data_IF_992951954387
#
_entry.id   IF_992951954387
#
_cell.length_a   1.000
_cell.length_b   1.000
_cell.length_c   1.000
_cell.angle_alpha   90.00
_cell.angle_beta   90.00
_cell.angle_gamma   90.00
#
_symmetry.space_group_name_H-M   'P 1'
#
loop_
_entity.id
_entity.type
_entity.pdbx_description
1 polymer ?
#
# COMPACT_ATOMS: atom_id res chain seq x y z
N UNK A 1 21.12 -37.04 13.98
CA UNK A 1 21.76 -36.68 13.40
C UNK A 1 21.01 -34.77 12.25
N UNK A 2 21.21 -34.25 11.86
CA UNK A 2 20.89 -33.23 11.09
C UNK A 2 21.59 -33.53 9.67
N UNK A 3 20.79 -33.94 8.77
CA UNK A 3 21.29 -34.21 7.23
C UNK A 3 21.96 -32.68 6.68
N UNK A 4 23.02 -32.89 5.71
CA UNK A 4 23.76 -31.79 5.47
C UNK A 4 22.58 -30.56 4.41
N UNK A 5 21.58 -31.27 3.99
CA UNK A 5 20.46 -30.36 3.27
C UNK A 5 19.68 -29.42 4.79
N UNK A 6 19.37 -30.27 5.43
CA UNK A 6 18.83 -29.39 6.73
C UNK A 6 19.41 -28.23 7.20
N UNK A 7 20.90 -28.20 7.38
CA UNK A 7 22.11 -27.59 8.01
C UNK A 7 22.14 -26.72 6.38
N UNK A 8 22.06 -26.97 5.96
CA UNK A 8 22.32 -25.50 4.65
C UNK A 8 20.28 -24.73 4.75
N UNK A 9 19.57 -25.50 4.48
CA UNK A 9 18.41 -24.86 4.40
C UNK A 9 18.13 -23.63 5.67
N UNK A 10 18.63 -24.43 6.89
CA UNK A 10 18.73 -23.56 8.40
C UNK A 10 19.55 -22.76 8.10
N UNK A 11 20.84 -22.50 7.47
CA UNK A 11 21.79 -21.74 7.33
C UNK A 11 21.18 -20.45 6.66
N UNK A 12 20.49 -20.71 5.32
CA UNK A 12 19.80 -20.05 4.43
C UNK A 12 19.04 -19.00 5.57
N UNK A 13 18.15 -19.64 6.17
CA UNK A 13 17.16 -19.20 6.99
C UNK A 13 17.81 -17.83 7.81
N UNK A 14 18.57 -18.34 8.15
CA UNK A 14 19.38 -17.61 9.20
C UNK A 14 19.90 -16.59 9.13
N UNK A 15 20.48 -16.78 7.77
CA UNK A 15 21.25 -15.38 7.14
C UNK A 15 19.98 -14.13 6.37
N UNK A 16 19.13 -14.39 5.88
CA UNK A 16 17.96 -14.00 5.96
C UNK A 16 17.37 -13.41 6.73
N UNK A 17 17.30 -13.54 7.94
CA UNK A 17 16.89 -13.25 9.39
C UNK A 17 17.77 -12.22 9.87
N UNK A 18 18.90 -12.60 9.82
CA UNK A 18 20.20 -11.62 10.10
C UNK A 18 19.53 -10.84 9.31
N UNK A 19 19.60 -10.63 7.81
CA UNK A 19 19.71 -9.18 6.78
C UNK A 19 18.24 -8.82 6.97
N UNK A 20 17.40 -9.18 6.88
CA UNK A 20 16.05 -8.57 7.66
C UNK A 20 16.21 -7.45 8.93
N UNK A 21 16.85 -8.16 9.87
CA UNK A 21 16.89 -7.24 11.17
C UNK A 21 17.48 -6.22 10.95
N UNK A 22 18.91 -6.18 10.41
CA UNK A 22 19.90 -4.95 9.91
C UNK A 22 19.32 -4.53 9.06
N UNK A 23 18.16 -4.95 8.23
CA UNK A 23 17.68 -3.58 7.55
C UNK A 23 16.25 -3.06 8.36
N UNK A 24 15.68 -3.44 9.06
CA UNK A 24 14.47 -2.87 9.44
C UNK A 24 15.21 -1.79 10.67
N UNK A 25 16.31 -2.09 11.39
CA UNK A 25 16.86 -1.05 12.39
C UNK A 25 17.47 -0.32 11.75
N UNK A 26 17.95 -0.29 10.25
CA UNK A 26 18.20 0.62 9.14
C UNK A 26 17.43 1.71 9.40
N UNK A 27 16.14 1.06 8.91
CA UNK A 27 14.53 1.83 8.24
C UNK A 27 14.19 2.42 9.68
N UNK A 28 14.13 2.33 10.61
CA UNK A 28 13.98 2.85 12.37
C UNK A 28 14.81 3.97 12.28
N UNK A 29 16.19 3.45 11.85
CA UNK A 29 17.01 4.78 12.42
C UNK A 29 16.33 5.97 11.37
N UNK A 30 16.60 5.64 9.89
CA UNK A 30 16.50 6.69 9.20
C UNK A 30 14.92 7.17 9.39
N UNK A 31 14.07 6.39 9.89
CA UNK A 31 12.45 7.04 9.68
C UNK A 31 12.63 8.09 11.42
N UNK A 32 13.53 7.86 12.28
CA UNK A 32 13.79 8.61 13.42
C UNK A 32 14.25 9.67 13.27
N UNK A 33 15.64 9.43 12.57
CA UNK A 33 16.01 10.93 11.89
C UNK A 33 15.27 11.61 10.82
N UNK A 34 14.30 10.87 10.51
CA UNK A 34 13.68 12.07 9.41
C UNK A 34 12.59 12.52 10.43
N UNK A 35 11.69 12.25 11.39
CA UNK A 35 10.99 12.93 11.76
C UNK A 35 11.56 13.85 12.79
N UNK A 36 13.14 13.89 13.47
CA UNK A 36 13.80 14.72 14.18
C UNK A 36 13.76 16.19 12.95
N UNK A 37 14.13 15.58 12.09
CA UNK A 37 15.11 16.74 10.95
C UNK A 37 13.43 17.13 10.50
N UNK A 38 12.29 17.29 10.55
CA UNK A 38 11.30 17.92 9.97
C UNK A 38 10.35 18.82 11.19
N UNK A 39 11.06 19.05 12.19
CA UNK A 39 10.49 19.64 13.44
C UNK A 39 8.97 19.49 13.40
N UNK A 40 8.71 18.85 13.64
CA UNK A 40 7.20 18.50 13.59
C UNK A 40 6.15 18.98 15.02
N UNK A 41 5.91 19.75 14.70
CA UNK A 41 4.74 20.18 15.65
C UNK A 41 3.17 20.41 15.79
N UNK A 42 2.99 19.75 16.98
CA UNK A 42 1.59 19.63 17.31
C UNK A 42 0.59 20.87 17.80
N UNK A 43 -0.27 21.06 17.83
CA UNK A 43 -1.23 21.67 18.53
C UNK A 43 -1.72 21.04 19.54
N UNK A 44 -1.74 21.10 20.70
CA UNK A 44 -1.81 19.93 21.64
C UNK A 44 -3.28 20.72 21.69
N UNK A 45 -4.41 21.24 21.99
CA UNK A 45 -5.53 22.02 21.93
C UNK A 45 -6.77 20.67 20.42
N UNK A 46 -5.46 21.36 19.62
CA UNK A 46 -6.66 21.01 18.03
C UNK A 46 -6.20 19.58 17.87
N UNK A 47 -5.16 19.08 18.36
CA UNK A 47 -5.57 17.50 18.30
C UNK A 47 -5.66 16.37 19.46
N UNK A 48 -6.35 17.53 20.59
CA UNK A 48 -6.99 16.84 21.68
C UNK A 48 -8.87 16.64 21.28
N UNK A 49 -9.02 18.05 20.68
CA UNK A 49 -10.19 18.00 20.05
C UNK A 49 -10.12 16.75 18.82
N UNK A 50 -9.76 16.71 18.04
CA UNK A 50 -9.87 15.83 16.67
C UNK A 50 -9.53 14.66 17.47
N UNK A 51 -9.19 13.79 18.59
CA UNK A 51 -9.08 13.13 19.09
C UNK A 51 -10.38 12.62 19.62
N UNK A 52 -11.35 13.65 20.59
CA UNK A 52 -12.49 13.39 20.83
C UNK A 52 -13.28 13.15 20.21
N UNK A 53 -13.38 14.19 18.75
CA UNK A 53 -14.10 14.21 17.41
C UNK A 53 -13.99 12.40 16.66
N UNK A 54 -12.96 11.78 16.72
CA UNK A 54 -12.84 10.45 16.21
C UNK A 54 -13.21 9.45 17.26
N UNK A 55 -13.25 9.38 18.54
CA UNK A 55 -13.78 8.62 19.14
C UNK A 55 -14.89 8.91 20.36
N UNK A 56 -15.18 10.30 20.72
CA UNK A 56 -16.07 10.14 21.74
C UNK A 56 -17.17 9.84 20.99
N UNK A 57 -18.49 9.72 21.94
CA UNK A 57 -19.98 9.13 21.67
C UNK A 57 -20.77 10.42 21.31
N UNK A 58 -20.08 11.54 21.79
CA UNK A 58 -20.74 12.75 22.29
C UNK A 58 -20.87 13.75 20.90
N UNK A 59 -21.61 13.85 19.95
CA UNK A 59 -21.93 14.31 18.81
C UNK A 59 -21.79 16.06 19.17
N UNK A 60 -21.02 16.91 20.04
CA UNK A 60 -21.07 18.05 20.06
C UNK A 60 -19.54 18.29 19.63
N UNK A 61 -19.17 17.84 18.45
CA UNK A 61 -17.86 18.97 17.64
C UNK A 61 -18.31 19.80 16.76
N UNK A 62 -18.06 20.99 17.29
CA UNK A 62 -18.37 22.24 16.27
C UNK A 62 -18.31 22.14 14.66
N UNK A 63 -18.81 22.27 13.74
CA UNK A 63 -18.33 21.78 12.55
C UNK A 63 -17.14 22.80 12.29
N UNK A 64 -16.99 23.92 12.57
CA UNK A 64 -15.90 25.06 12.37
C UNK A 64 -14.67 24.38 13.01
N UNK A 65 -13.86 23.75 13.57
CA UNK A 65 -12.76 23.07 13.77
C UNK A 65 -11.82 22.60 12.86
N UNK A 66 -12.77 22.30 11.13
CA UNK A 66 -11.89 21.58 10.26
C UNK A 66 -10.61 22.51 9.68
N UNK A 67 -10.98 23.72 9.97
CA UNK A 67 -10.07 24.75 9.50
C UNK A 67 -8.86 24.96 10.25
N UNK A 68 -8.93 24.64 11.50
CA UNK A 68 -7.93 24.74 12.77
C UNK A 68 -6.86 24.00 12.36
N UNK A 69 -5.70 24.36 12.37
CA UNK A 69 -4.72 24.35 12.30
C UNK A 69 -3.77 22.87 13.56
N UNK A 70 -3.59 21.53 12.91
CA UNK A 70 -3.40 21.00 13.38
C UNK A 70 -2.17 20.79 13.81
N UNK A 71 -1.10 20.71 12.96
CA UNK A 71 0.13 20.31 13.05
C UNK A 71 1.07 21.73 11.58
N UNK A 72 2.31 21.50 12.07
CA UNK A 72 3.42 22.27 11.49
C UNK A 72 4.19 21.65 11.11
N UNK A 73 5.03 21.70 10.11
CA UNK A 73 6.27 20.83 9.86
C UNK A 73 7.22 21.39 8.57
N UNK A 74 8.42 20.92 8.61
CA UNK A 74 9.42 21.43 7.74
C UNK A 74 8.77 23.01 6.55
N UNK A 75 8.46 23.94 7.47
CA UNK A 75 7.49 25.01 6.33
C UNK A 75 6.06 24.75 5.79
N UNK A 76 5.87 23.88 5.97
CA UNK A 76 4.09 23.23 5.84
C UNK A 76 3.24 23.00 7.05
N UNK A 77 1.95 22.84 6.67
CA UNK A 77 1.25 22.97 7.89
C UNK A 77 -0.22 21.78 6.97
N UNK A 78 -0.53 20.90 8.63
CA UNK A 78 -2.18 20.38 8.02
C UNK A 78 -3.15 20.97 8.60
N UNK A 79 -4.42 21.57 8.16
CA UNK A 79 -5.46 21.64 9.38
C UNK A 79 -6.19 20.10 9.34
N UNK A 80 -7.28 20.29 10.26
CA UNK A 80 -7.61 18.85 10.69
C UNK A 80 -8.46 18.47 9.66
N UNK A 81 -8.89 19.21 8.57
CA UNK A 81 -9.79 18.29 7.33
C UNK A 81 -8.51 17.63 6.46
N UNK A 82 -7.53 18.14 6.26
CA UNK A 82 -6.53 17.38 5.71
C UNK A 82 -5.86 16.37 6.22
N UNK A 83 -5.86 16.42 7.94
CA UNK A 83 -5.57 14.96 8.83
C UNK A 83 -6.37 14.31 8.42
N UNK A 84 -7.71 14.54 8.48
CA UNK A 84 -9.13 13.42 8.27
C UNK A 84 -8.83 12.64 6.45
N UNK A 85 -7.98 13.82 6.00
CA UNK A 85 -8.05 13.04 4.49
C UNK A 85 -7.40 12.36 4.56
N UNK A 86 -6.05 12.44 4.90
CA UNK A 86 -5.06 11.28 5.18
C UNK A 86 -5.48 10.09 6.01
N UNK A 87 -6.06 10.37 7.17
CA UNK A 87 -6.33 9.35 7.77
C UNK A 87 -7.66 8.58 7.16
N UNK A 88 -8.32 8.93 6.02
CA UNK A 88 -8.83 8.41 5.36
C UNK A 88 -8.28 7.49 4.07
N UNK A 89 -6.56 7.74 3.85
CA UNK A 89 -5.93 6.66 3.04
C UNK A 89 -5.88 5.47 3.87
N UNK A 90 -5.79 5.46 5.23
CA UNK A 90 -5.24 4.02 5.75
C UNK A 90 -6.46 3.20 5.51
N UNK A 91 -5.90 1.63 5.75
CA UNK A 91 -6.63 0.92 5.84
C UNK A 91 -7.76 0.27 7.13
N UNK A 92 -8.10 -0.37 6.93
CA UNK A 92 -9.47 -0.30 8.09
C UNK A 92 -8.63 -1.18 9.23
N UNK A 93 -7.80 -2.31 9.03
CA UNK A 93 -6.68 -2.76 9.81
C UNK A 93 -5.48 -1.97 10.28
N UNK A 94 -5.53 -0.67 9.77
CA UNK A 94 -4.29 0.32 10.24
C UNK A 94 -5.15 1.52 11.04
N UNK A 95 -6.59 1.82 10.82
CA UNK A 95 -7.46 2.30 11.42
C UNK A 95 -7.48 1.33 12.85
N UNK A 96 -8.25 0.44 13.06
CA UNK A 96 -8.30 -0.22 13.92
C UNK A 96 -7.21 -0.38 15.14
N UNK A 97 -6.25 0.19 15.08
CA UNK A 97 -4.59 0.29 15.74
C UNK A 97 -4.39 1.53 16.18
N UNK A 98 -5.77 2.69 16.04
CA UNK A 98 -5.52 3.82 16.23
C UNK A 98 -6.65 3.76 17.61
N UNK A 99 -6.12 3.45 18.70
CA UNK A 99 -7.33 3.65 19.87
C UNK A 99 -6.87 4.31 20.91
N UNK A 100 -5.69 5.44 21.21
CA UNK A 100 -5.19 6.06 21.54
C UNK A 100 -5.03 7.43 21.48
N UNK A 101 -5.15 8.15 22.16
CA UNK A 101 -4.50 9.56 21.90
C UNK A 101 -2.61 9.57 21.11
N UNK A 102 -2.07 8.77 21.88
CA UNK A 102 -0.80 8.61 21.49
C UNK A 102 -0.56 7.65 19.97
N UNK A 103 -1.72 6.81 19.94
CA UNK A 103 -1.45 6.09 18.63
C UNK A 103 -2.06 6.98 17.24
N UNK A 104 -3.06 8.39 17.82
CA UNK A 104 -3.70 9.04 16.83
C UNK A 104 -2.11 9.97 16.64
N UNK A 105 -1.56 10.46 17.72
CA UNK A 105 -0.17 11.24 17.19
C UNK A 105 0.99 10.60 16.46
N UNK A 106 0.64 9.34 16.50
CA UNK A 106 1.96 8.40 16.08
C UNK A 106 1.70 8.07 14.55
N UNK A 107 -0.15 7.58 14.21
CA UNK A 107 -0.36 7.70 13.00
C UNK A 107 -0.45 8.67 12.33
N UNK A 108 -0.81 10.17 12.87
CA UNK A 108 -0.75 11.15 11.92
C UNK A 108 1.06 12.03 11.71
N UNK A 109 1.74 11.26 12.86
CA UNK A 109 3.64 11.46 12.40
C UNK A 109 3.96 10.72 11.06
N UNK A 110 3.37 9.29 11.14
CA UNK A 110 4.07 8.53 10.21
C UNK A 110 3.22 8.48 8.84
N UNK A 111 1.93 9.65 8.88
CA UNK A 111 1.60 9.72 7.61
C UNK A 111 2.21 10.85 7.07
N UNK A 112 2.89 12.03 7.61
CA UNK A 112 3.47 13.05 7.64
C UNK A 112 4.91 12.41 6.81
N UNK A 113 5.96 11.72 7.53
CA UNK A 113 7.14 11.31 7.22
C UNK A 113 6.85 10.49 5.90
N UNK A 114 5.62 9.58 5.72
CA UNK A 114 5.36 9.12 4.19
C UNK A 114 5.53 9.82 3.44
N UNK A 115 4.43 11.25 3.49
CA UNK A 115 4.32 12.10 2.46
C UNK A 115 5.58 12.67 2.34
N UNK A 116 6.45 12.80 2.67
CA UNK A 116 7.64 13.71 2.88
C UNK A 116 8.43 12.08 1.61
N UNK A 117 8.74 10.67 2.22
CA UNK A 117 9.39 9.86 1.01
C UNK A 117 8.65 10.12 0.09
N UNK A 118 7.69 9.85 -0.32
CA UNK A 118 6.93 10.05 -1.48
C UNK A 118 7.46 11.39 -2.20
N UNK A 119 7.26 12.25 -1.78
CA UNK A 119 7.83 13.52 -2.41
C UNK A 119 9.42 13.46 -2.44
N UNK A 120 10.33 13.06 -2.07
CA UNK A 120 12.19 12.54 -2.13
C UNK A 120 12.32 11.83 -3.12
N UNK A 121 11.09 10.61 -2.73
CA UNK A 121 11.49 9.78 -3.88
C UNK A 121 10.94 10.02 -5.39
N UNK A 122 10.01 10.88 -5.42
CA UNK A 122 9.43 11.27 -6.94
C UNK A 122 10.62 12.31 -6.95
N UNK A 123 11.10 13.47 -5.99
CA UNK A 123 12.37 14.03 -6.72
C UNK A 123 13.71 13.69 -7.19
N UNK A 124 14.14 12.76 -6.18
CA UNK A 124 14.85 11.77 -6.78
C UNK A 124 15.04 10.71 -8.17
N UNK A 125 13.58 10.69 -8.38
CA UNK A 125 12.97 9.86 -9.68
C UNK A 125 13.33 8.84 -9.12
N UNK A 126 12.97 8.46 -8.02
CA UNK A 126 13.21 6.57 -7.69
C UNK A 126 12.73 5.71 -8.91
N UNK A 127 11.17 6.21 -8.99
CA UNK A 127 10.49 5.23 -9.87
C UNK A 127 11.05 5.32 -11.27
N UNK A 128 11.83 6.35 -11.70
CA UNK A 128 12.35 5.93 -12.93
C UNK A 128 13.58 4.75 -13.24
N UNK A 129 13.72 4.32 -12.16
CA UNK A 129 15.31 3.67 -11.75
C UNK A 129 14.68 2.27 -12.48
N UNK A 130 15.28 1.48 -12.95
CA UNK A 130 15.60 0.08 -13.63
C UNK A 130 14.86 -0.84 -12.44
N UNK A 131 15.59 -1.02 -11.35
CA UNK A 131 15.22 -1.42 -9.95
C UNK A 131 13.99 -1.47 -9.91
N UNK A 132 13.52 -0.48 -9.63
CA UNK A 132 11.76 -0.01 -8.81
C UNK A 132 10.88 -0.25 -10.15
N UNK A 133 11.27 -0.12 -11.51
CA UNK A 133 10.38 -0.77 -12.41
C UNK A 133 10.09 -2.27 -12.61
N UNK A 134 11.52 -3.03 -12.72
CA UNK A 134 11.47 -4.60 -12.51
C UNK A 134 10.47 -5.06 -11.15
N UNK A 135 11.01 -4.70 -10.44
CA UNK A 135 10.16 -5.12 -9.03
C UNK A 135 8.21 -4.41 -9.15
N UNK A 136 8.20 -3.08 -9.89
CA UNK A 136 6.78 -2.73 -9.82
C UNK A 136 5.90 -3.53 -10.90
N UNK A 137 6.87 -4.21 -11.93
CA UNK A 137 6.09 -4.74 -13.05
C UNK A 137 6.14 -6.12 -12.16
N UNK A 138 6.83 -6.55 -11.79
CA UNK A 138 6.56 -8.02 -10.76
C UNK A 138 5.30 -8.00 -10.22
N UNK A 139 5.38 -7.18 -9.32
CA UNK A 139 4.51 -6.88 -8.27
C UNK A 139 3.10 -6.58 -8.98
N UNK A 140 3.03 -5.71 -9.84
CA UNK A 140 1.88 -5.55 -10.72
C UNK A 140 1.17 -6.67 -11.00
N UNK A 141 2.36 -7.50 -12.15
CA UNK A 141 1.60 -8.95 -12.24
C UNK A 141 1.16 -10.03 -11.28
N UNK A 142 1.90 -9.92 -10.02
CA UNK A 142 1.12 -10.87 -8.90
C UNK A 142 0.00 -10.28 -8.20
N UNK A 143 0.16 -9.58 -8.65
CA UNK A 143 -1.42 -8.69 -7.62
C UNK A 143 -2.27 -8.79 -9.03
N UNK A 144 -2.32 -8.82 -9.63
CA UNK A 144 -3.29 -9.00 -10.93
C UNK A 144 -3.71 -10.68 -10.87
N UNK A 145 -2.73 -11.84 -11.18
CA UNK A 145 -2.89 -12.86 -10.83
C UNK A 145 -3.41 -12.96 -9.88
N UNK A 146 -3.16 -12.92 -8.66
CA UNK A 146 -3.91 -13.20 -7.15
C UNK A 146 -5.30 -12.14 -7.78
N UNK A 147 -5.72 -11.27 -8.02
CA UNK A 147 -6.81 -11.03 -7.87
C UNK A 147 -7.81 -11.46 -8.95
N UNK A 148 -7.16 -11.99 -10.24
CA UNK A 148 -8.09 -13.07 -11.11
C UNK A 148 -7.87 -14.17 -9.87
N UNK A 149 -6.94 -14.99 -9.71
CA UNK A 149 -7.53 -16.29 -8.65
C UNK A 149 -8.38 -16.00 -7.49
N UNK A 150 -8.83 -14.84 -7.29
CA UNK A 150 -9.00 -14.68 -5.87
C UNK A 150 -10.78 -14.76 -6.36
N UNK A 151 -11.44 -14.51 -7.61
CA UNK A 151 -11.98 -14.16 -8.57
C UNK A 151 -13.29 -15.80 -9.32
N UNK A 152 -11.48 -16.43 -9.56
CA UNK A 152 -12.14 -17.92 -9.80
C UNK A 152 -12.40 -18.98 -8.96
N UNK A 153 -11.70 -18.33 -7.83
CA UNK A 153 -12.19 -19.04 -6.33
C UNK A 153 -13.35 -19.20 -5.72
N UNK A 154 -13.93 -17.43 -6.23
CA UNK A 154 -15.06 -17.02 -5.24
C UNK A 154 -16.27 -17.29 -6.45
N UNK A 155 -15.89 -17.85 -7.61
CA UNK A 155 -16.65 -18.78 -8.74
C UNK A 155 -17.42 -20.47 -7.94
N UNK A 156 -17.73 -20.49 -6.44
CA UNK A 156 -18.30 -21.41 -6.32
C UNK A 156 -19.04 -21.03 -5.12
N UNK A 157 -19.34 -19.95 -4.91
CA UNK A 157 -20.56 -19.54 -3.59
C UNK A 157 -20.80 -17.72 -3.69
N UNK A 158 -22.45 -17.97 -5.11
CA UNK A 158 -22.85 -16.60 -4.35
C UNK A 158 -23.58 -16.32 -6.06
N UNK A 159 -24.27 -16.29 -6.54
CA UNK A 159 -25.36 -15.51 -7.85
C UNK A 159 -24.62 -13.82 -7.56
N UNK A 160 -23.75 -12.92 -7.55
CA UNK A 160 -23.70 -11.81 -7.69
C UNK A 160 -23.24 -11.05 -9.07
N UNK A 161 -24.02 -10.74 -10.18
CA UNK A 161 -24.06 -10.11 -11.37
C UNK A 161 -22.79 -8.88 -11.42
N UNK A 162 -21.89 -9.51 -11.20
CA UNK A 162 -20.53 -8.17 -11.56
C UNK A 162 -20.89 -8.84 -12.89
N UNK A 163 -21.34 -8.26 -13.73
CA UNK A 163 -21.88 -8.79 -14.99
C UNK A 163 -20.57 -9.72 -15.93
N UNK A 164 -21.17 -10.70 -15.93
CA UNK A 164 -19.73 -11.23 -17.13
C UNK A 164 -19.06 -10.76 -18.11
N UNK A 165 -19.75 -9.44 -18.53
CA UNK A 165 -19.46 -8.57 -19.55
C UNK A 165 -17.86 -8.01 -19.01
N UNK A 166 -18.21 -7.33 -18.18
CA UNK A 166 -17.04 -6.59 -17.67
C UNK A 166 -15.75 -8.10 -17.35
N UNK A 167 -16.42 -9.11 -16.81
CA UNK A 167 -15.08 -10.16 -16.60
C UNK A 167 -14.83 -10.81 -18.36
N UNK A 168 -15.56 -11.04 -19.18
CA UNK A 168 -15.03 -11.03 -20.68
C UNK A 168 -14.25 -10.04 -20.97
N UNK A 169 -14.74 -8.50 -21.13
CA UNK A 169 -13.73 -7.27 -21.15
C UNK A 169 -12.61 -7.22 -20.79
N UNK A 170 -12.38 -7.46 -19.71
CA UNK A 170 -10.82 -7.80 -19.16
C UNK A 170 -9.74 -8.90 -19.32
N UNK A 171 -10.95 -10.19 -20.06
CA UNK A 171 -10.20 -11.40 -20.28
C UNK A 171 -9.53 -11.04 -22.25
N UNK A 172 -10.60 -10.44 -22.90
CA UNK A 172 -10.27 -9.45 -24.11
C UNK A 172 -9.02 -8.46 -24.38
N UNK A 173 -8.87 -7.36 -23.15
CA UNK A 173 -7.86 -7.04 -23.43
C UNK A 173 -6.76 -7.49 -22.64
N UNK A 174 -6.67 -8.89 -21.69
CA UNK A 174 -5.27 -9.27 -21.60
C UNK A 174 -4.71 -10.17 -22.19
N UNK A 175 -5.88 -10.56 -23.28
CA UNK A 175 -5.46 -11.52 -24.39
C UNK A 175 -5.11 -10.98 -25.56
N UNK A 176 -5.28 -9.53 -25.74
CA UNK A 176 -5.08 -8.85 -26.82
C UNK A 176 -3.77 -8.11 -26.49
N UNK A 177 -3.13 -7.71 -25.24
CA UNK A 177 -2.14 -7.40 -25.32
C UNK A 177 -1.01 -8.40 -24.91
N UNK A 178 -1.64 -9.77 -24.64
CA UNK A 178 -0.69 -11.15 -25.14
C UNK A 178 -0.27 -10.90 -26.45
N UNK A 179 -1.13 -10.93 -27.44
CA UNK A 179 -1.20 -11.55 -28.26
C UNK A 179 -0.33 -9.93 -29.22
N UNK A 180 -0.01 -8.75 -28.98
CA UNK A 180 0.56 -7.64 -29.54
C UNK A 180 1.74 -8.10 -28.98
N UNK A 181 2.63 -8.84 -28.20
CA UNK A 181 3.53 -8.77 -27.51
C UNK A 181 4.28 -10.26 -28.50
N UNK A 182 3.44 -11.09 -29.20
CA UNK A 182 3.73 -12.20 -29.30
C UNK A 182 3.43 -12.38 -31.40
N UNK A 183 4.33 -13.17 -31.62
CA UNK A 183 4.46 -13.49 -33.02
C UNK A 183 3.59 -14.81 -33.15
N UNK A 184 2.74 -14.65 -33.78
CA UNK A 184 1.03 -15.98 -33.95
C UNK A 184 1.59 -16.50 -34.61
N UNK A 185 2.13 -17.41 -35.44
CA UNK A 185 2.20 -17.65 -36.78
C UNK A 185 0.92 -19.12 -36.67
N UNK A 186 -0.30 -18.82 -37.25
CA UNK A 186 -0.85 -19.91 -37.12
C UNK A 186 -1.09 -21.09 -38.09
N UNK A 187 -0.76 -22.00 -38.38
CA UNK A 187 -0.53 -22.92 -39.20
C UNK A 187 -2.35 -22.99 -39.59
N UNK A 188 -2.42 -22.87 -40.78
CA UNK A 188 -3.90 -22.96 -41.32
C UNK A 188 -5.07 -24.55 -41.82
N UNK A 189 -3.78 -25.29 -41.60
CA UNK A 189 -4.05 -26.85 -41.77
C UNK A 189 -4.47 -27.22 -40.66
N UNK A 190 -4.52 -26.93 -39.23
CA UNK A 190 -4.93 -27.37 -38.12
C UNK A 190 -6.43 -26.94 -37.73
N UNK A 191 -6.74 -25.92 -38.65
CA UNK A 191 -7.63 -24.97 -38.19
C UNK A 191 -9.39 -25.79 -38.95
N UNK A 192 -8.33 -26.61 -39.59
CA UNK A 192 -10.12 -26.99 -40.71
C UNK A 192 -10.39 -28.17 -39.45
N UNK A 193 -10.04 -29.18 -38.58
CA UNK A 193 -10.86 -29.85 -37.63
C UNK A 193 -11.32 -29.40 -36.72
N UNK A 194 -11.94 -28.23 -36.41
CA UNK A 194 -13.37 -27.71 -35.65
C UNK A 194 -14.12 -27.06 -36.50
N UNK A 195 -15.13 -27.62 -37.16
CA UNK A 195 -16.21 -27.68 -37.38
C UNK A 195 -17.72 -28.10 -36.40
N UNK A 196 -18.36 -27.74 -36.19
CA UNK A 196 -19.11 -27.93 -34.83
C UNK A 196 -19.81 -29.61 -35.13
#
# INVERSE_FOLDING_TARGET
MITEDEYQSRKKRLIQLAKNYKQKARLIKFTDDAILAMNIEYDKKVLNDLFYFLFSTRKNIPEKFQNDKLVAFNGSEWDVGHALEKLGELSENQLSKISSFLDLKQALTGLICRSKFLADAQQNKIHESDQFQQEYKSHRNQTMISIVMKSLSAGSSSDTVLSHQKIRENYFIFRNELTLDSEITVDSLMVKTFIM
#
